data_IF_518563315085
#
_entry.id   IF_518563315085
#
_cell.length_a   1.000
_cell.length_b   1.000
_cell.length_c   1.000
_cell.angle_alpha   90.00
_cell.angle_beta   90.00
_cell.angle_gamma   90.00
#
_symmetry.space_group_name_H-M   'P 1'
#
loop_
_entity.id
_entity.type
_entity.pdbx_description
1 polymer ?
#
# COMPACT_ATOMS: atom_id res chain seq x y z
N UNK A 1 -14.46 -10.02 2.55
CA UNK A 1 -13.15 -9.57 2.36
C UNK A 1 -12.98 -8.73 1.27
N UNK A 2 -12.56 -8.10 1.07
CA UNK A 2 -12.94 -6.87 -0.03
C UNK A 2 -11.86 -7.12 -0.77
N UNK A 3 -12.09 -7.28 -2.36
CA UNK A 3 -11.59 -7.29 -3.56
C UNK A 3 -11.37 -5.94 -4.52
N UNK A 4 -10.82 -5.66 -5.01
CA UNK A 4 -10.88 -4.32 -5.99
C UNK A 4 -9.22 -4.68 -6.92
N UNK A 5 -9.99 -4.52 -8.36
CA UNK A 5 -8.76 -4.71 -9.37
C UNK A 5 -9.01 -3.17 -10.20
N UNK A 6 -7.30 -3.40 -10.71
CA UNK A 6 -7.21 -2.16 -11.48
C UNK A 6 -7.55 -2.38 -13.11
N UNK A 7 -7.29 -0.94 -13.83
CA UNK A 7 -7.40 -1.03 -15.40
C UNK A 7 -6.68 -2.56 -15.86
N UNK A 8 -6.28 -3.52 -16.80
CA UNK A 8 -5.86 -4.24 -17.27
C UNK A 8 -4.62 -3.29 -18.67
N UNK A 9 -3.56 -3.01 -18.31
CA UNK A 9 -2.64 -2.72 -19.47
C UNK A 9 -2.07 -3.85 -20.54
N UNK A 10 -2.64 -3.16 -21.76
CA UNK A 10 -2.53 -4.54 -22.65
C UNK A 10 -0.90 -4.54 -23.30
N UNK A 11 -0.19 -5.71 -23.39
CA UNK A 11 1.29 -5.82 -24.02
C UNK A 11 2.15 -5.04 -23.65
N UNK A 12 1.87 -4.82 -21.74
CA UNK A 12 3.48 -3.98 -21.12
C UNK A 12 3.53 -4.54 -20.01
N UNK A 13 4.84 -5.19 -19.88
CA UNK A 13 5.71 -5.59 -18.86
C UNK A 13 5.98 -3.97 -18.05
N UNK A 14 5.93 -3.05 -17.99
CA UNK A 14 6.14 -1.59 -17.39
C UNK A 14 4.76 -1.18 -17.68
N UNK A 15 3.77 -1.42 -16.74
CA UNK A 15 2.59 -0.39 -16.91
C UNK A 15 2.51 0.71 -16.31
N UNK A 16 1.42 1.37 -16.53
CA UNK A 16 1.86 2.74 -15.53
C UNK A 16 -0.30 2.42 -15.65
N UNK A 17 -0.52 1.87 -14.05
CA UNK A 17 -1.73 2.63 -13.94
C UNK A 17 -2.17 3.17 -13.39
N UNK A 18 -1.44 4.06 -12.56
CA UNK A 18 -2.16 5.53 -12.19
C UNK A 18 -3.34 5.79 -12.04
N UNK A 19 -3.84 4.69 -11.11
CA UNK A 19 -5.45 4.28 -10.48
C UNK A 19 -5.48 3.98 -8.75
N UNK A 20 -6.26 4.74 -8.49
CA UNK A 20 -6.70 4.83 -7.01
C UNK A 20 -7.68 4.19 -6.88
N UNK A 21 -7.82 3.37 -5.99
CA UNK A 21 -8.49 2.04 -5.25
C UNK A 21 -8.63 2.47 -3.73
N UNK A 22 -9.86 2.76 -3.21
CA UNK A 22 -9.98 2.81 -1.44
C UNK A 22 -10.50 1.58 -1.40
N UNK A 23 -9.93 1.09 -0.20
CA UNK A 23 -10.18 0.02 0.76
C UNK A 23 -10.92 0.30 1.80
N UNK A 24 -11.64 -0.63 2.77
CA UNK A 24 -12.43 0.07 3.84
C UNK A 24 -11.53 -1.27 4.67
N UNK A 25 -10.56 -0.48 5.40
CA UNK A 25 -10.06 -1.53 6.20
C UNK A 25 -11.24 -2.15 8.13
N UNK A 26 -10.33 -2.59 7.92
CA UNK A 26 -11.61 -3.75 9.25
C UNK A 26 -10.77 -3.87 10.49
N UNK A 27 -9.93 -4.34 9.92
CA UNK A 27 -8.58 -5.20 11.22
C UNK A 27 -7.13 -4.00 10.32
N UNK A 28 -6.58 -3.23 11.39
CA UNK A 28 -5.26 -2.91 10.57
C UNK A 28 -4.46 -3.71 11.41
N UNK A 29 -4.14 -5.03 11.61
CA UNK A 29 -3.55 -6.12 11.99
C UNK A 29 -3.80 -6.59 10.38
N UNK A 30 -4.57 -6.73 9.51
CA UNK A 30 -4.81 -7.31 8.37
C UNK A 30 -3.93 -6.83 7.36
N UNK A 31 -2.85 -7.35 6.90
CA UNK A 31 -2.45 -6.54 5.96
C UNK A 31 -3.02 -6.82 4.36
N UNK A 32 -2.82 -5.56 3.65
CA UNK A 32 -3.46 -5.59 1.94
C UNK A 32 -2.68 -6.10 1.46
N UNK A 33 -3.20 -7.82 0.85
CA UNK A 33 -2.38 -8.10 -0.24
C UNK A 33 -2.33 -7.60 -1.97
N UNK A 34 -1.48 -7.84 -2.43
CA UNK A 34 -1.46 -6.99 -3.75
C UNK A 34 -0.84 -8.47 -4.39
N UNK A 35 -1.56 -8.56 -5.56
CA UNK A 35 -1.03 -9.69 -6.64
C UNK A 35 -1.25 -9.68 -8.07
N UNK A 36 -0.30 -9.34 -8.68
CA UNK A 36 -0.13 -9.40 -10.24
C UNK A 36 -0.61 -10.36 -10.59
N UNK A 37 -1.60 -9.81 -11.97
CA UNK A 37 -2.21 -11.22 -13.24
C UNK A 37 -1.75 -10.96 -14.20
N UNK A 38 -1.48 -11.61 -15.19
CA UNK A 38 -1.47 -11.32 -16.57
C UNK A 38 -3.14 -12.01 -17.30
N UNK A 39 -3.60 -11.03 -17.52
CA UNK A 39 -5.13 -11.26 -18.19
C UNK A 39 -4.74 -11.76 -19.60
N UNK A 40 -5.36 -13.15 -19.70
CA UNK A 40 -6.10 -13.57 -20.39
C UNK A 40 -7.22 -13.91 -21.36
N UNK A 41 -7.00 -13.94 -22.71
CA UNK A 41 -8.93 -13.67 -23.25
C UNK A 41 -9.33 -15.14 -22.96
N UNK A 42 -8.54 -16.03 -23.56
CA UNK A 42 -9.24 -17.48 -23.89
C UNK A 42 -8.78 -18.76 -22.48
N UNK A 43 -8.04 -18.66 -21.64
CA UNK A 43 -6.97 -19.11 -21.03
C UNK A 43 -7.40 -18.05 -19.46
N UNK A 44 -6.91 -18.89 -18.28
CA UNK A 44 -6.72 -18.80 -16.87
C UNK A 44 -6.08 -17.44 -16.91
N UNK A 45 -5.99 -16.63 -16.27
CA UNK A 45 -4.91 -15.51 -15.76
C UNK A 45 -4.23 -16.19 -15.21
N UNK A 46 -2.51 -15.75 -15.51
CA UNK A 46 -1.42 -16.30 -15.12
C UNK A 46 -0.87 -15.41 -13.83
N UNK A 47 -0.65 -16.23 -12.89
CA UNK A 47 -0.08 -14.98 -11.98
C UNK A 47 1.26 -14.75 -11.91
N UNK A 48 1.74 -13.62 -11.53
CA UNK A 48 2.92 -12.58 -12.30
C UNK A 48 3.16 -12.34 -10.38
N UNK A 49 2.99 -12.73 -9.80
CA UNK A 49 3.95 -12.49 -8.26
C UNK A 49 2.73 -11.48 -7.26
N UNK A 50 3.24 -11.19 -5.68
CA UNK A 50 2.67 -11.19 -5.22
C UNK A 50 3.37 -10.34 -4.11
N UNK A 51 2.33 -9.35 -3.42
CA UNK A 51 2.86 -8.63 -2.35
C UNK A 51 2.38 -7.98 -1.03
N UNK A 52 2.80 -7.48 -0.16
CA UNK A 52 1.97 -7.66 1.25
C UNK A 52 2.06 -6.17 1.85
N UNK A 53 1.63 -5.26 1.89
CA UNK A 53 1.37 -4.09 2.93
C UNK A 53 1.11 -4.64 3.81
N UNK A 54 1.83 -4.10 4.85
CA UNK A 54 2.00 -3.94 6.60
C UNK A 54 1.45 -2.71 6.70
N UNK A 55 0.09 -2.25 7.79
CA UNK A 55 -0.26 -1.01 7.63
C UNK A 55 0.09 -0.43 9.10
N UNK A 56 0.64 -1.66 9.94
CA UNK A 56 0.90 -1.00 11.14
C UNK A 56 1.96 -0.16 11.69
N UNK A 57 3.21 0.21 10.62
CA UNK A 57 4.28 1.35 10.33
C UNK A 57 3.11 2.92 10.10
N UNK A 58 2.39 2.81 9.76
CA UNK A 58 1.15 3.97 8.94
C UNK A 58 -0.24 3.69 9.80
N UNK A 59 -0.24 3.45 10.43
CA UNK A 59 -1.38 3.68 11.75
C UNK A 59 -0.42 3.72 13.02
N UNK A 60 0.80 3.75 13.50
CA UNK A 60 1.65 4.30 14.40
C UNK A 60 1.67 5.99 13.97
N UNK A 61 1.80 6.10 12.83
CA UNK A 61 2.36 7.58 12.57
C UNK A 61 1.18 7.86 12.69
N UNK A 62 -0.02 8.02 12.27
CA UNK A 62 -1.43 8.39 12.56
C UNK A 62 -2.31 8.79 13.76
N UNK A 63 -1.26 7.82 14.84
CA UNK A 63 -1.16 8.09 16.14
C UNK A 63 -0.79 9.04 16.59
N UNK A 64 0.28 9.57 16.32
CA UNK A 64 1.41 10.51 16.65
C UNK A 64 0.62 12.35 17.01
N UNK A 65 -0.28 12.60 17.01
CA UNK A 65 -0.90 13.68 17.15
C UNK A 65 -0.45 14.89 15.80
N UNK A 66 -0.96 14.62 14.91
CA UNK A 66 0.09 15.55 13.54
C UNK A 66 -0.50 16.73 13.38
N UNK A 67 -1.40 17.04 13.85
CA UNK A 67 -1.97 18.27 13.78
C UNK A 67 -1.06 19.95 13.11
N UNK A 68 0.15 19.86 14.00
CA UNK A 68 0.90 20.94 13.50
C UNK A 68 2.23 20.53 13.15
N UNK A 69 2.44 20.09 12.61
CA UNK A 69 3.77 19.10 11.70
C UNK A 69 3.72 20.01 10.43
N UNK A 70 5.09 20.34 10.46
CA UNK A 70 6.02 21.23 9.10
C UNK A 70 5.94 20.23 7.32
N UNK A 71 5.15 20.59 6.66
CA UNK A 71 5.14 19.62 5.08
C UNK A 71 6.63 18.99 4.62
N UNK A 72 6.76 18.03 4.43
CA UNK A 72 7.60 17.18 3.88
C UNK A 72 8.60 16.34 5.43
N UNK A 73 8.29 16.62 6.75
CA UNK A 73 8.18 16.07 7.91
C UNK A 73 8.64 14.44 7.93
N UNK A 74 9.28 13.98 7.75
CA UNK A 74 9.33 12.10 7.65
C UNK A 74 8.72 11.79 9.25
N UNK A 75 7.73 11.27 9.57
CA UNK A 75 7.61 10.46 10.64
C UNK A 75 7.80 9.61 10.57
N UNK A 76 8.26 8.30 10.10
CA UNK A 76 8.87 6.89 10.08
C UNK A 76 9.57 6.54 8.69
N UNK A 77 10.95 5.85 8.78
CA UNK A 77 11.59 4.80 7.93
C UNK A 77 11.38 3.38 8.09
N UNK A 78 11.00 2.46 6.91
CA UNK A 78 11.03 1.62 7.13
C UNK A 78 11.70 0.86 5.82
N UNK A 79 13.07 0.15 6.61
CA UNK A 79 13.93 -0.28 5.65
C UNK A 79 13.37 -1.60 5.40
N UNK A 80 14.01 -1.90 4.13
CA UNK A 80 13.80 -3.33 3.04
C UNK A 80 14.21 -4.32 4.50
N UNK A 81 13.92 -5.30 4.72
CA UNK A 81 14.37 -6.80 5.74
C UNK A 81 13.38 -7.90 4.43
N UNK A 82 14.03 -9.50 5.51
CA UNK A 82 13.41 -10.14 5.38
C UNK A 82 12.40 -10.67 5.45
N UNK A 83 11.44 -10.13 6.45
CA UNK A 83 10.28 -10.17 7.03
C UNK A 83 8.94 -9.32 5.80
N UNK A 84 9.16 -8.06 5.08
CA UNK A 84 8.43 -7.22 4.35
C UNK A 84 9.42 -7.23 2.98
N UNK A 85 8.29 -6.54 2.11
CA UNK A 85 8.00 -6.74 0.66
C UNK A 85 8.84 -5.27 0.00
N UNK A 86 9.15 -4.42 0.99
CA UNK A 86 10.17 -3.34 0.11
C UNK A 86 11.47 -3.66 -0.42
N UNK A 87 11.71 -3.48 -2.08
CA UNK A 87 12.87 -3.16 -2.33
C UNK A 87 13.48 -2.12 -2.07
N UNK A 88 13.27 -0.98 -1.52
CA UNK A 88 13.87 0.14 -0.74
C UNK A 88 13.28 0.75 -0.24
N UNK A 89 13.72 1.99 0.51
CA UNK A 89 13.48 2.72 2.22
C UNK A 89 12.17 3.21 1.77
N UNK A 90 10.87 2.76 2.39
CA UNK A 90 10.16 3.37 2.25
C UNK A 90 9.92 4.63 3.42
N UNK A 91 9.33 5.38 3.05
CA UNK A 91 9.21 7.10 4.21
C UNK A 91 7.48 7.34 4.51
N UNK A 92 6.91 7.37 5.90
CA UNK A 92 5.36 8.04 6.18
C UNK A 92 6.29 9.45 6.23
N UNK A 93 5.31 10.06 5.40
CA UNK A 93 5.59 11.56 5.21
C UNK A 93 4.13 12.54 5.81
N UNK A 94 4.36 13.27 6.43
CA UNK A 94 3.59 14.52 6.92
C UNK A 94 3.54 15.50 5.61
N UNK A 95 2.40 15.42 4.79
CA UNK A 95 2.05 16.42 3.16
C UNK A 95 1.31 16.68 3.25
N UNK A 96 0.94 18.24 2.94
CA UNK A 96 -0.81 18.86 3.05
C UNK A 96 -1.88 18.31 4.08
N UNK A 97 -1.71 17.87 5.44
CA UNK A 97 -2.42 17.70 6.38
C UNK A 97 -2.83 16.07 6.01
N UNK A 98 -1.95 15.12 5.30
CA UNK A 98 -2.21 14.04 5.76
C UNK A 98 -0.92 13.48 5.50
N UNK A 99 -0.95 11.77 6.14
CA UNK A 99 0.47 11.05 5.89
C UNK A 99 0.37 10.65 4.51
N UNK A 100 1.16 10.20 3.78
CA UNK A 100 1.66 9.39 2.49
C UNK A 100 2.83 8.89 2.43
N UNK A 101 2.70 7.41 2.29
CA UNK A 101 3.75 6.77 2.04
C UNK A 101 3.74 6.12 0.61
N UNK A 102 4.95 6.14 0.00
CA UNK A 102 5.36 5.39 -1.15
C UNK A 102 6.23 4.26 -0.57
N UNK A 103 5.69 3.28 -1.45
CA UNK A 103 6.70 2.11 -1.33
C UNK A 103 7.26 1.32 -2.90
N UNK A 104 8.31 1.10 -2.73
CA UNK A 104 9.11 0.05 -3.82
C UNK A 104 8.77 -1.54 -3.54
N UNK A 105 7.61 -1.72 -3.92
CA UNK A 105 7.28 -3.76 -3.44
C UNK A 105 7.78 -4.68 -4.49
N UNK A 106 8.89 -5.39 -4.03
CA UNK A 106 9.49 -6.61 -4.61
C UNK A 106 8.51 -7.71 -4.70
N UNK A 107 8.06 -7.76 -5.76
CA UNK A 107 7.37 -8.95 -5.83
C UNK A 107 7.48 -10.40 -5.73
N UNK A 108 6.78 -11.32 -4.72
CA UNK A 108 7.56 -12.69 -4.68
C UNK A 108 6.72 -13.42 -5.28
N UNK A 109 7.22 -15.22 -5.15
CA UNK A 109 6.43 -16.47 -6.10
C UNK A 109 6.71 -16.13 -7.63
N UNK A 110 7.45 -14.90 -8.26
CA UNK A 110 7.95 -14.58 -9.59
C UNK A 110 8.98 -14.32 -9.71
N UNK A 111 9.43 -14.67 -11.38
CA UNK A 111 11.52 -14.33 -11.60
C UNK A 111 12.06 -12.72 -11.05
N UNK A 112 10.99 -11.97 -11.47
CA UNK A 112 10.90 -10.62 -11.41
C UNK A 112 10.21 -9.86 -11.16
N UNK A 113 9.88 -8.32 -11.11
CA UNK A 113 8.92 -7.82 -11.01
C UNK A 113 8.96 -6.71 -9.57
N UNK A 114 8.41 -5.35 -9.73
CA UNK A 114 8.52 -4.47 -8.93
C UNK A 114 7.10 -3.78 -8.95
N UNK A 115 6.35 -2.92 -7.90
CA UNK A 115 5.29 -2.26 -8.23
C UNK A 115 5.55 -1.07 -7.21
N UNK A 116 5.21 0.04 -7.72
CA UNK A 116 5.58 1.64 -6.90
C UNK A 116 3.81 1.39 -6.33
N UNK A 117 3.86 2.17 -5.18
CA UNK A 117 2.36 2.07 -4.57
C UNK A 117 2.68 3.37 -3.71
N UNK A 118 1.46 4.05 -3.81
CA UNK A 118 1.52 5.16 -2.87
C UNK A 118 0.32 4.77 -1.99
N UNK A 119 0.42 5.13 -0.36
CA UNK A 119 -1.04 4.92 0.31
C UNK A 119 -1.44 6.30 0.88
N UNK A 120 -2.21 6.52 1.27
CA UNK A 120 -2.99 7.87 2.17
C UNK A 120 -4.34 6.73 2.85
N UNK A 121 -4.87 7.22 4.13
CA UNK A 121 -5.90 7.05 4.91
C UNK A 121 -6.61 7.95 4.88
N UNK A 122 -8.05 7.74 4.26
CA UNK A 122 -9.18 8.93 4.57
C UNK A 122 -10.07 8.35 5.35
N UNK A 123 -10.64 9.37 6.14
CA UNK A 123 -11.08 9.17 7.42
C UNK A 123 -12.67 9.17 6.76
N UNK A 124 -13.81 8.14 6.77
CA UNK A 124 -15.31 8.32 6.76
C UNK A 124 -15.84 8.56 7.91
N UNK A 125 -16.93 9.40 7.52
CA UNK A 125 -17.80 10.04 8.79
C UNK A 125 -18.42 9.10 9.17
N UNK A 126 -18.89 8.62 10.31
CA UNK A 126 -19.66 7.47 10.64
C UNK A 126 -18.83 6.29 11.11
N UNK A 127 -17.36 5.76 10.70
CA UNK A 127 -16.64 4.95 11.33
C UNK A 127 -15.95 5.36 12.22
N UNK A 128 -15.15 4.34 13.18
CA UNK A 128 -14.79 4.42 14.44
C UNK A 128 -13.46 5.09 14.80
N UNK A 129 -12.71 5.19 13.26
CA UNK A 129 -11.91 5.79 13.41
C UNK A 129 -10.50 4.86 13.79
N UNK A 130 -8.86 5.52 13.93
CA UNK A 130 -7.87 4.89 14.53
C UNK A 130 -7.87 5.10 15.97
N UNK A 131 -8.69 6.25 16.55
CA UNK A 131 -8.57 6.30 17.92
C UNK A 131 -8.66 5.53 18.84
N UNK A 132 -9.24 4.08 18.46
CA UNK A 132 -9.68 3.12 19.45
C UNK A 132 -8.52 1.63 19.12
N UNK A 133 -7.81 2.07 18.66
CA UNK A 133 -6.65 0.94 17.76
C UNK A 133 -5.81 0.75 18.43
N UNK A 134 -5.45 -0.28 19.24
CA UNK A 134 -4.46 -1.41 20.06
C UNK A 134 -3.71 -2.13 18.88
N UNK A 135 -2.54 -1.46 18.57
CA UNK A 135 -1.61 -2.53 17.75
C UNK A 135 -0.68 -3.25 18.56
#
# INVERSE_FOLDING_TARGET
>A
MQKLKTRVVKNNCNPDWNEELTLSVKDVKTPIHLTVYDKDTFSVDDKMGEAEIDLKPYVQCKQMGLGKLPNGCSLKRIQPDRTNYLAEESSCIWQNGKIVQEMFLRLRNVESGEILVEIEWVDVVGCKGLSEVEL
#
